data_IF_734842685581
#
_entry.id   IF_734842685581
#
_cell.length_a   1.000
_cell.length_b   1.000
_cell.length_c   1.000
_cell.angle_alpha   90.00
_cell.angle_beta   90.00
_cell.angle_gamma   90.00
#
_symmetry.space_group_name_H-M   'P 1'
#
loop_
_entity.id
_entity.type
_entity.pdbx_description
1 polymer ?
#
# COMPACT_ATOMS: atom_id res chain seq x y z
N UNK A 1 14.40 30.01 -8.93
CA UNK A 1 14.01 28.49 -8.67
C UNK A 1 13.43 28.58 -6.96
N UNK A 2 12.24 29.62 -6.59
CA UNK A 2 11.83 30.14 -5.52
C UNK A 2 10.24 29.70 -5.06
N UNK A 3 9.90 29.75 -6.63
CA UNK A 3 7.95 29.74 -5.95
C UNK A 3 7.56 27.93 -6.11
N UNK A 4 8.23 27.00 -6.20
CA UNK A 4 7.88 25.74 -6.11
C UNK A 4 8.28 25.10 -4.74
N UNK A 5 9.42 25.61 -4.03
CA UNK A 5 9.75 25.31 -3.11
C UNK A 5 9.43 26.01 -1.71
N UNK A 6 8.33 27.36 -1.96
CA UNK A 6 7.41 28.14 -0.87
C UNK A 6 6.04 27.15 -1.48
N UNK A 7 6.09 27.02 -2.65
CA UNK A 7 4.86 26.17 -2.47
C UNK A 7 4.79 24.88 -1.54
N UNK A 8 5.30 24.25 -1.84
CA UNK A 8 5.58 22.86 -0.88
C UNK A 8 5.58 23.02 0.63
N UNK A 9 6.40 24.13 1.02
CA UNK A 9 6.34 24.69 2.58
C UNK A 9 5.33 25.28 2.66
N UNK A 10 4.65 25.38 2.38
CA UNK A 10 3.31 26.10 2.95
C UNK A 10 2.12 24.86 2.58
N UNK A 11 2.74 24.24 1.65
CA UNK A 11 1.54 22.79 1.53
C UNK A 11 1.82 21.52 2.26
N UNK A 12 3.08 21.74 3.27
CA UNK A 12 3.26 20.70 4.18
C UNK A 12 3.21 21.72 6.01
N UNK A 13 3.25 22.50 6.00
CA UNK A 13 2.51 23.28 6.93
C UNK A 13 0.87 22.88 7.23
N UNK A 14 0.42 23.62 6.15
CA UNK A 14 -1.46 23.16 6.45
C UNK A 14 -1.35 21.38 6.42
N UNK A 15 -0.62 20.66 6.22
CA UNK A 15 -0.74 19.25 6.16
C UNK A 15 -0.65 19.02 7.23
N UNK A 16 0.38 19.33 8.01
CA UNK A 16 0.98 19.63 9.65
C UNK A 16 -0.07 19.69 10.29
N UNK A 17 -0.41 21.06 9.96
CA UNK A 17 -1.73 21.76 10.77
C UNK A 17 -2.97 20.93 11.00
N UNK A 18 -3.85 20.98 10.07
CA UNK A 18 -4.66 19.79 9.98
C UNK A 18 -4.60 18.62 10.73
N UNK A 19 -3.51 18.05 10.17
CA UNK A 19 -3.33 16.73 10.74
C UNK A 19 -3.23 16.48 12.37
N UNK A 20 -2.17 17.83 12.80
CA UNK A 20 -2.49 18.11 14.19
C UNK A 20 -3.82 18.12 14.95
N UNK A 21 -4.68 19.11 13.98
CA UNK A 21 -5.73 19.63 14.60
C UNK A 21 -6.95 18.68 14.91
N UNK A 22 -6.86 18.03 13.37
CA UNK A 22 -8.39 16.59 13.68
C UNK A 22 -7.97 15.25 13.25
N UNK A 23 -6.10 14.88 13.63
CA UNK A 23 -6.36 13.50 13.39
C UNK A 23 -6.33 12.68 14.92
N UNK A 24 -6.40 13.32 15.94
CA UNK A 24 -6.31 13.10 16.95
C UNK A 24 -8.12 12.90 17.40
N UNK A 25 -9.41 13.60 16.90
CA UNK A 25 -10.23 14.11 17.25
C UNK A 25 -10.73 12.41 17.35
N UNK A 26 -11.73 11.65 18.26
CA UNK A 26 -12.35 10.75 18.64
C UNK A 26 -12.88 10.15 17.07
N UNK A 27 -12.77 9.45 16.43
CA UNK A 27 -13.31 8.33 15.74
C UNK A 27 -15.51 8.55 15.45
N UNK A 28 -15.65 8.22 17.09
CA UNK A 28 -17.02 8.43 17.54
C UNK A 28 -17.59 9.94 17.52
N UNK A 29 -18.81 10.41 17.21
CA UNK A 29 -19.18 11.45 17.01
C UNK A 29 -18.95 11.97 15.58
N UNK A 30 -18.36 13.54 15.78
CA UNK A 30 -18.13 14.36 14.71
C UNK A 30 -16.53 13.77 13.62
N UNK A 31 -16.12 13.57 14.35
CA UNK A 31 -14.40 13.18 14.37
C UNK A 31 -14.29 12.15 12.99
N UNK A 32 -15.31 11.67 12.31
CA UNK A 32 -14.93 11.26 10.74
C UNK A 32 -15.34 12.97 9.50
N UNK A 33 -16.58 12.85 10.02
CA UNK A 33 -16.86 14.57 9.20
C UNK A 33 -15.91 15.82 9.22
N UNK A 34 -14.79 15.88 10.03
CA UNK A 34 -14.70 17.06 10.40
C UNK A 34 -12.68 16.68 9.72
N UNK A 35 -12.74 15.38 9.63
CA UNK A 35 -11.69 14.39 8.95
C UNK A 35 -11.85 15.09 7.52
N UNK A 36 -12.87 13.80 6.76
CA UNK A 36 -12.89 14.43 5.78
C UNK A 36 -13.33 15.74 5.16
N UNK A 37 -13.91 16.94 6.13
CA UNK A 37 -13.94 18.36 5.57
C UNK A 37 -12.22 18.81 5.74
N UNK A 38 -11.69 18.68 6.67
CA UNK A 38 -10.49 18.97 6.55
C UNK A 38 -9.45 18.58 5.10
N UNK A 39 -9.24 17.50 5.42
CA UNK A 39 -8.23 16.27 4.67
C UNK A 39 -8.86 16.80 3.18
N UNK A 40 -9.36 17.48 2.60
CA UNK A 40 -9.85 17.63 1.47
C UNK A 40 -9.07 18.46 0.65
N UNK A 41 -8.60 19.54 1.65
CA UNK A 41 -7.82 20.46 1.14
C UNK A 41 -6.42 20.30 1.16
N UNK A 42 -6.07 19.15 1.90
CA UNK A 42 -4.40 18.78 1.64
C UNK A 42 -4.03 17.71 0.91
N UNK A 43 -5.26 16.65 0.75
CA UNK A 43 -4.36 15.47 -0.24
C UNK A 43 -4.93 15.89 -1.81
N UNK A 44 -4.43 14.68 -2.81
CA UNK A 44 -4.56 15.28 -3.94
C UNK A 44 -6.32 14.82 -4.34
N UNK A 45 -6.70 14.34 -4.06
CA UNK A 45 -7.91 13.45 -3.66
C UNK A 45 -8.80 12.63 -2.40
N UNK A 46 -9.87 13.13 -2.56
CA UNK A 46 -10.22 12.42 -1.43
C UNK A 46 -12.17 12.50 -2.12
N UNK A 47 -12.37 11.22 -2.16
CA UNK A 47 -13.94 11.10 -2.38
C UNK A 47 -15.16 10.88 -1.46
N UNK A 48 -15.97 11.06 -1.99
CA UNK A 48 -17.48 10.80 -1.08
C UNK A 48 -17.57 9.93 0.24
N UNK A 49 -18.34 9.82 1.43
CA UNK A 49 -18.14 8.22 2.08
C UNK A 49 -16.60 7.72 2.84
N UNK A 50 -15.81 8.71 2.65
CA UNK A 50 -14.58 8.36 3.29
C UNK A 50 -14.41 8.19 4.81
N UNK A 51 -14.02 6.93 5.27
CA UNK A 51 -13.93 6.41 6.51
C UNK A 51 -12.83 6.60 6.95
N UNK A 52 -11.95 7.76 8.38
CA UNK A 52 -10.91 7.99 8.67
C UNK A 52 -10.78 7.77 10.07
N UNK A 53 -10.61 6.66 10.84
CA UNK A 53 -9.97 6.61 12.04
C UNK A 53 -9.62 7.75 12.87
N UNK A 54 -9.25 8.08 13.79
CA UNK A 54 -8.28 8.91 14.65
C UNK A 54 -7.17 7.57 14.99
N UNK A 55 -5.76 8.61 14.94
CA UNK A 55 -4.65 7.83 14.87
C UNK A 55 -3.84 6.91 13.37
N UNK A 56 -4.72 7.66 12.05
CA UNK A 56 -4.33 7.35 10.92
C UNK A 56 -3.05 8.41 10.57
N UNK A 57 -2.13 7.69 10.41
CA UNK A 57 -0.67 8.73 10.02
C UNK A 57 -0.57 8.93 8.90
N UNK A 58 -1.05 10.17 8.27
CA UNK A 58 -0.40 10.33 6.44
C UNK A 58 0.81 11.29 6.50
N UNK A 59 1.24 11.31 5.40
CA UNK A 59 2.69 11.77 5.68
C UNK A 59 2.61 12.42 4.09
N UNK A 60 3.18 13.40 3.07
CA UNK A 60 3.04 13.81 1.28
C UNK A 60 1.84 13.26 1.16
N UNK A 61 0.52 14.20 1.90
CA UNK A 61 -0.76 13.96 1.19
C UNK A 61 -1.18 14.62 -0.62
N UNK A 62 -0.71 15.43 -0.56
CA UNK A 62 -0.26 15.73 -2.16
C UNK A 62 0.01 14.86 -3.00
N UNK A 63 0.41 13.71 -2.61
CA UNK A 63 0.57 12.27 -3.30
C UNK A 63 -0.48 11.63 -3.21
N UNK A 64 -1.39 11.44 -2.11
CA UNK A 64 -2.23 10.31 -1.56
C UNK A 64 -3.73 11.04 -2.49
N UNK A 65 -3.73 9.98 -3.38
CA UNK A 65 -5.61 9.59 -3.80
C UNK A 65 -6.42 8.83 -3.00
N UNK A 66 -7.58 9.20 -2.61
CA UNK A 66 -8.73 8.31 -1.96
C UNK A 66 -9.65 8.70 -2.67
N UNK A 67 -10.47 7.24 -3.08
CA UNK A 67 -11.60 6.89 -3.54
C UNK A 67 -12.60 7.01 -2.89
N UNK A 68 -13.62 6.74 -3.44
CA UNK A 68 -15.34 6.63 -2.63
C UNK A 68 -15.40 5.49 -1.41
N UNK A 69 -16.09 5.74 -0.51
CA UNK A 69 -16.38 4.64 0.51
C UNK A 69 -14.98 3.85 0.77
N UNK A 70 -13.42 4.55 0.93
CA UNK A 70 -12.88 3.98 1.74
C UNK A 70 -12.76 3.93 3.07
N UNK A 71 -12.19 2.70 3.49
CA UNK A 71 -12.13 2.69 5.49
C UNK A 71 -10.63 2.19 5.50
N UNK A 72 -10.35 3.20 6.54
CA UNK A 72 -8.63 3.30 6.95
C UNK A 72 -9.10 3.48 8.67
N UNK A 73 -8.73 2.42 9.14
CA UNK A 73 -8.67 2.23 10.60
C UNK A 73 -7.36 2.66 11.24
N UNK A 74 -7.78 2.90 12.64
CA UNK A 74 -6.51 3.37 13.59
C UNK A 74 -5.59 2.89 13.18
N UNK A 75 -4.07 2.99 13.65
CA UNK A 75 -2.69 2.81 13.27
C UNK A 75 -2.15 2.52 11.88
N UNK A 76 -3.14 2.57 11.00
CA UNK A 76 -2.54 3.12 9.51
C UNK A 76 -1.36 3.94 9.25
N UNK A 77 -0.63 3.53 8.94
CA UNK A 77 0.51 4.81 8.24
C UNK A 77 0.60 4.88 6.40
N UNK A 78 0.45 5.57 6.32
CA UNK A 78 0.36 6.01 5.15
C UNK A 78 1.48 7.20 4.41
N UNK A 79 2.55 6.71 3.85
CA UNK A 79 3.76 7.64 3.44
C UNK A 79 3.73 7.90 1.86
N UNK A 80 3.29 9.11 1.23
CA UNK A 80 3.44 9.39 -0.01
C UNK A 80 4.96 10.60 0.27
N UNK A 81 6.11 11.09 1.15
CA UNK A 81 6.93 12.00 0.96
C UNK A 81 7.99 10.90 0.55
N UNK A 82 8.79 11.65 -0.19
CA UNK A 82 10.63 11.64 -0.32
C UNK A 82 10.86 11.71 -2.10
N UNK A 83 9.61 11.69 -2.56
CA UNK A 83 9.58 12.74 -4.31
C UNK A 83 8.27 13.10 -4.52
N UNK A 84 8.58 14.06 -5.25
CA UNK A 84 6.81 14.35 -6.13
C UNK A 84 7.08 13.46 -7.04
N UNK A 85 7.26 12.79 -7.72
CA UNK A 85 6.26 12.02 -8.71
C UNK A 85 5.58 10.64 -7.76
N UNK A 86 5.64 10.27 -6.53
CA UNK A 86 5.05 9.33 -5.50
C UNK A 86 3.94 9.51 -5.80
N UNK A 87 3.10 8.40 -5.75
CA UNK A 87 1.53 8.47 -6.01
C UNK A 87 1.41 7.24 -4.61
N UNK A 88 -0.12 7.13 -4.34
CA UNK A 88 -0.58 6.46 -4.00
C UNK A 88 -1.80 6.18 -3.72
N UNK A 89 -2.48 5.24 -4.43
CA UNK A 89 -3.79 5.04 -4.70
C UNK A 89 -4.67 4.22 -4.19
N UNK A 90 -6.18 4.97 -3.59
CA UNK A 90 -6.90 3.68 -2.97
C UNK A 90 -8.25 3.84 -3.64
N UNK A 91 -8.94 3.12 -4.51
CA UNK A 91 -9.95 2.41 -4.99
C UNK A 91 -10.99 2.78 -4.53
N UNK A 92 -12.36 2.27 -5.08
CA UNK A 92 -13.31 2.48 -4.30
C UNK A 92 -13.71 0.96 -3.29
N UNK A 93 -14.08 1.66 -2.39
CA UNK A 93 -14.49 0.30 -1.16
C UNK A 93 -13.29 -0.44 -0.66
N UNK A 94 -12.33 0.16 -0.59
CA UNK A 94 -11.12 -0.66 -0.20
C UNK A 94 -11.14 -0.21 1.66
N UNK A 95 -10.50 -1.48 2.09
CA UNK A 95 -10.79 -1.13 2.72
C UNK A 95 -9.01 -1.63 4.20
N UNK A 96 -8.74 -1.25 4.88
CA UNK A 96 -7.65 -0.76 4.75
C UNK A 96 -7.46 -0.91 6.95
N UNK A 97 -7.10 -2.40 7.40
CA UNK A 97 -7.14 -2.09 8.71
C UNK A 97 -6.27 -2.22 9.39
N UNK A 98 -5.99 -2.24 10.62
CA UNK A 98 -5.10 -1.24 11.51
C UNK A 98 -3.48 -1.61 11.21
N UNK A 99 -2.99 -1.04 11.95
CA UNK A 99 -1.27 -1.07 11.99
C UNK A 99 -1.11 -1.50 10.50
N UNK A 100 -1.45 -0.95 9.83
CA UNK A 100 -0.99 -1.58 7.86
C UNK A 100 -0.02 0.10 7.54
N UNK A 101 1.44 -0.41 6.97
CA UNK A 101 2.18 0.62 6.70
C UNK A 101 1.91 0.42 5.41
N UNK A 102 1.95 1.75 4.54
CA UNK A 102 1.82 1.45 2.81
C UNK A 102 2.92 2.94 3.08
N UNK A 103 4.27 2.62 1.92
CA UNK A 103 5.43 3.79 2.01
C UNK A 103 5.78 3.74 1.19
N UNK A 104 5.51 4.54 -0.24
CA UNK A 104 6.59 5.03 -1.41
C UNK A 104 7.72 5.40 -0.90
N UNK A 105 8.68 5.40 -1.73
CA UNK A 105 10.38 5.55 -1.50
C UNK A 105 10.70 6.98 -2.03
N UNK A 106 10.85 6.65 -3.55
CA UNK A 106 11.82 7.19 -4.55
C UNK A 106 11.08 6.69 -5.89
N UNK A 107 10.27 8.18 -6.42
CA UNK A 107 9.32 7.58 -7.74
C UNK A 107 8.56 6.44 -7.73
N UNK A 108 8.22 6.38 -6.90
CA UNK A 108 7.20 4.59 -6.42
C UNK A 108 5.73 4.98 -6.87
N UNK A 109 5.16 4.23 -7.41
CA UNK A 109 3.67 4.34 -7.71
C UNK A 109 3.01 2.80 -6.64
N UNK A 110 2.20 3.18 -5.37
CA UNK A 110 1.27 2.07 -5.37
C UNK A 110 -0.05 2.40 -4.96
N UNK A 111 -1.13 1.31 -6.27
CA UNK A 111 -1.97 1.13 -6.90
C UNK A 111 -2.73 0.00 -6.13
N UNK A 112 -3.59 0.61 -5.44
CA UNK A 112 -5.08 -0.81 -4.87
C UNK A 112 -5.88 -0.50 -5.71
N UNK A 113 -6.62 -1.11 -5.93
CA UNK A 113 -8.04 -1.74 -6.48
C UNK A 113 -9.25 -1.52 -5.92
N UNK A 114 -9.90 -1.48 -6.98
CA UNK A 114 -11.39 -1.72 -6.00
C UNK A 114 -11.74 -2.64 -5.49
N UNK A 115 -12.63 -2.67 -4.25
CA UNK A 115 -13.13 -3.82 -3.43
C UNK A 115 -11.93 -4.46 -2.91
N UNK A 116 -10.73 -3.77 -2.84
CA UNK A 116 -9.67 -4.98 -1.98
C UNK A 116 -9.83 -4.29 -0.62
N UNK A 117 -9.67 -5.49 0.12
CA UNK A 117 -9.40 -5.27 1.58
C UNK A 117 -7.66 -5.82 1.85
N UNK A 118 -7.16 -5.21 2.73
CA UNK A 118 -5.92 -5.33 3.17
C UNK A 118 -5.86 -5.61 5.08
N UNK A 119 -6.01 -6.63 5.04
CA UNK A 119 -5.92 -6.91 6.65
C UNK A 119 -4.86 -6.47 7.36
N UNK A 120 -4.61 -6.65 9.18
CA UNK A 120 -4.28 -6.14 9.95
C UNK A 120 -2.44 -5.83 9.73
N UNK A 121 -1.69 -5.34 9.96
CA UNK A 121 -0.66 -5.24 10.17
C UNK A 121 0.46 -6.18 8.94
N UNK A 122 -0.32 -6.10 7.95
CA UNK A 122 0.26 -5.72 6.35
C UNK A 122 1.76 -4.43 6.36
N UNK A 123 2.17 -5.25 5.39
CA UNK A 123 3.00 -4.27 5.00
C UNK A 123 3.67 -4.33 3.61
N UNK A 124 3.53 -2.98 2.94
CA UNK A 124 3.24 -2.47 1.14
C UNK A 124 4.30 -1.67 1.24
N UNK A 125 5.58 -1.91 1.19
CA UNK A 125 6.77 -1.28 0.97
C UNK A 125 7.92 -1.22 -0.14
N UNK A 126 8.42 -0.53 -0.99
CA UNK A 126 9.42 -0.42 -1.71
C UNK A 126 9.67 0.94 -2.58
N UNK A 127 11.27 1.12 -2.87
CA UNK A 127 10.96 1.50 -4.10
C UNK A 127 10.44 1.37 -5.69
N UNK A 128 10.31 0.33 -6.11
CA UNK A 128 9.89 -0.11 -6.78
C UNK A 128 7.64 -0.09 -6.93
N UNK A 129 7.87 0.29 -7.86
CA UNK A 129 5.91 -0.30 -8.00
C UNK A 129 5.10 -1.34 -7.69
N UNK A 130 4.37 -0.81 -7.16
CA UNK A 130 3.34 -1.87 -6.30
C UNK A 130 1.98 -1.88 -6.80
N UNK A 131 1.35 -3.00 -7.69
CA UNK A 131 0.03 -2.99 -8.14
C UNK A 131 -0.96 -3.90 -7.73
N UNK A 132 -1.90 -3.73 -6.62
CA UNK A 132 -2.79 -5.07 -6.19
C UNK A 132 -4.35 -4.36 -7.15
N UNK A 133 -4.72 -5.59 -7.67
CA UNK A 133 -6.03 -5.46 -8.36
C UNK A 133 -7.14 -5.12 -7.73
N UNK A 134 -8.12 -5.44 -8.14
CA UNK A 134 -9.53 -5.37 -8.06
C UNK A 134 -9.98 -6.32 -7.15
N UNK A 135 -10.83 -6.24 -5.86
CA UNK A 135 -11.43 -7.89 -5.38
C UNK A 135 -10.38 -8.47 -4.67
N UNK A 136 -8.97 -8.11 -4.01
CA UNK A 136 -8.34 -9.27 -3.89
C UNK A 136 -8.42 -8.72 -1.94
N UNK A 137 -8.10 -9.95 -1.39
CA UNK A 137 -8.19 -10.27 0.18
C UNK A 137 -6.53 -10.03 0.23
N UNK A 138 -5.99 -9.56 0.83
CA UNK A 138 -4.52 -9.71 1.74
C UNK A 138 -4.65 -9.91 3.38
N UNK A 139 -4.42 -10.98 3.52
CA UNK A 139 -4.55 -11.29 5.04
C UNK A 139 -3.67 -10.84 6.42
N UNK A 140 -4.09 -11.01 7.27
CA UNK A 140 -3.01 -10.04 8.73
C UNK A 140 -1.51 -10.49 8.30
N UNK A 141 -0.75 -9.77 8.76
CA UNK A 141 0.99 -9.76 9.03
C UNK A 141 1.81 -10.57 7.45
N UNK A 142 0.41 -9.82 6.56
CA UNK A 142 1.41 -10.43 5.01
C UNK A 142 2.59 -9.02 4.57
N UNK A 143 3.84 -9.19 4.03
CA UNK A 143 4.29 -8.29 3.27
C UNK A 143 4.37 -8.16 1.77
N UNK A 144 4.76 -7.05 1.29
CA UNK A 144 4.99 -6.90 -0.13
C UNK A 144 5.77 -5.79 -0.37
N UNK A 145 7.22 -6.24 -0.38
CA UNK A 145 8.10 -5.35 -1.01
C UNK A 145 8.92 -6.02 -1.97
N UNK A 146 8.67 -4.27 -2.77
CA UNK A 146 8.86 -4.43 -4.42
C UNK A 146 10.30 -3.54 -4.05
N UNK A 147 11.53 -4.81 -3.79
CA UNK A 147 12.61 -4.05 -3.70
C UNK A 147 13.54 -5.38 -2.96
N UNK A 148 14.59 -5.08 -3.33
CA UNK A 148 16.00 -6.21 -2.72
C UNK A 148 17.07 -5.61 -2.31
N UNK A 149 18.01 -5.83 -1.22
CA UNK A 149 19.32 -5.03 -1.47
C UNK A 149 20.01 -5.83 -2.58
N UNK A 150 20.98 -5.20 -3.25
CA UNK A 150 22.28 -5.92 -4.12
C UNK A 150 23.17 -6.35 -3.08
N UNK A 151 23.36 -7.28 -3.61
CA UNK A 151 24.98 -8.21 -2.55
C UNK A 151 25.53 -8.92 -3.41
N UNK A 152 25.63 -8.79 -4.46
CA UNK A 152 26.59 -9.47 -5.39
C UNK A 152 28.02 -9.28 -5.57
N UNK A 153 28.44 -7.79 -4.80
CA UNK A 153 30.00 -7.26 -4.51
C UNK A 153 30.07 -7.63 -3.07
N UNK A 154 30.94 -9.18 -2.80
CA UNK A 154 31.02 -9.23 -1.36
C UNK A 154 32.33 -8.25 -0.91
N UNK A 155 32.77 -6.96 -1.60
CA UNK A 155 34.25 -6.01 -0.94
C UNK A 155 33.18 -4.74 -0.73
N UNK A 156 32.08 -4.71 -1.29
CA UNK A 156 31.40 -3.30 -0.81
C UNK A 156 30.13 -3.53 0.54
N UNK A 157 30.54 -2.70 0.96
CA UNK A 157 29.27 -2.72 2.30
C UNK A 157 27.95 -2.49 1.66
N UNK A 158 26.83 -4.05 2.21
CA UNK A 158 25.77 -3.87 1.37
C UNK A 158 24.77 -2.53 1.36
N UNK A 159 25.01 -1.61 2.31
CA UNK A 159 24.14 -0.39 2.26
C UNK A 159 25.04 0.44 1.08
N UNK A 160 25.97 0.47 0.01
CA UNK A 160 26.46 1.21 -0.61
C UNK A 160 25.82 0.51 -1.99
N UNK A 161 26.04 -0.98 -2.18
CA UNK A 161 25.46 -1.14 -3.32
C UNK A 161 24.20 -1.49 -3.92
N UNK A 162 23.12 -0.04 -3.30
CA UNK A 162 21.72 -0.04 -3.42
C UNK A 162 21.26 -0.90 -3.78
N UNK A 163 19.28 -1.03 -4.41
CA UNK A 163 18.46 -2.07 -4.47
C UNK A 163 18.11 -1.79 -5.68
N UNK A 164 17.39 -3.17 -5.74
CA UNK A 164 15.97 -3.55 -7.30
C UNK A 164 15.30 -3.28 -6.66
N UNK A 165 14.57 -2.68 -8.40
CA UNK A 165 12.95 -1.86 -7.52
C UNK A 165 12.03 -2.78 -9.25
N UNK A 166 12.21 -4.16 -9.62
CA UNK A 166 11.14 -4.14 -10.33
C UNK A 166 9.85 -4.15 -10.25
N UNK A 167 9.22 -4.02 -9.30
CA UNK A 167 8.08 -3.90 -8.76
C UNK A 167 7.01 -5.26 -8.98
N UNK A 168 6.01 -4.66 -8.21
CA UNK A 168 5.27 -6.13 -8.23
C UNK A 168 3.66 -6.06 -8.81
N UNK A 169 3.27 -6.77 -9.30
CA UNK A 169 1.53 -7.14 -9.56
C UNK A 169 0.82 -7.67 -8.89
N UNK A 170 -0.22 -7.44 -8.36
CA UNK A 170 -0.76 -8.75 -7.93
C UNK A 170 -2.37 -8.51 -8.61
N UNK A 171 -2.98 -9.41 -9.45
CA UNK A 171 -3.56 -9.04 -10.40
C UNK A 171 -4.93 -9.27 -9.83
N UNK A 172 -6.35 -9.33 -10.29
CA UNK A 172 -7.82 -8.96 -9.68
C UNK A 172 -7.66 -10.34 -9.16
N UNK A 173 -8.96 -10.32 -7.73
CA UNK A 173 -9.57 -11.66 -7.19
C UNK A 173 -8.24 -12.31 -6.92
N UNK A 174 -7.31 -11.84 -6.29
CA UNK A 174 -6.25 -12.79 -5.77
C UNK A 174 -6.62 -12.93 -4.36
N UNK A 175 -6.23 -13.95 -3.79
CA UNK A 175 -6.09 -14.34 -1.81
C UNK A 175 -5.06 -14.32 -1.18
N UNK A 176 -4.75 -13.70 -0.55
CA UNK A 176 -3.05 -13.81 0.22
C UNK A 176 -3.68 -14.17 1.35
N UNK A 177 -3.04 -15.66 1.97
CA UNK A 177 -3.46 -16.11 3.19
C UNK A 177 -2.05 -15.08 4.00
N UNK A 178 -2.45 -15.54 5.34
CA UNK A 178 -2.08 -14.85 6.61
C UNK A 178 -0.19 -14.91 6.36
N UNK A 179 0.33 -14.35 7.01
CA UNK A 179 2.07 -14.41 6.76
C UNK A 179 2.34 -14.45 5.81
N UNK A 180 2.24 -13.88 4.53
CA UNK A 180 2.28 -14.30 3.12
C UNK A 180 4.09 -13.47 3.01
N UNK A 181 4.52 -13.60 2.30
CA UNK A 181 5.43 -12.55 1.61
C UNK A 181 5.67 -12.34 0.56
N UNK A 182 5.36 -11.16 -0.65
CA UNK A 182 5.90 -11.76 -2.13
C UNK A 182 7.13 -9.86 -2.66
N UNK A 183 7.98 -10.88 -2.53
CA UNK A 183 9.11 -10.46 -3.59
C UNK A 183 9.49 -9.81 -4.52
N UNK A 184 10.41 -8.86 -4.81
CA UNK A 184 10.29 -8.02 -6.21
C UNK A 184 10.49 -8.74 -7.14
N UNK A 185 9.91 -7.91 -8.14
CA UNK A 185 10.04 -8.28 -9.95
C UNK A 185 8.85 -9.86 -10.06
N UNK A 186 7.85 -10.10 -9.08
CA UNK A 186 6.71 -10.84 -9.27
C UNK A 186 5.16 -10.28 -9.60
N UNK A 187 5.09 -11.05 -10.36
CA UNK A 187 3.52 -11.16 -10.62
C UNK A 187 2.82 -12.28 -10.11
N UNK A 188 1.26 -11.98 -9.65
CA UNK A 188 0.95 -12.80 -8.58
C UNK A 188 -0.75 -12.54 -9.83
N UNK A 189 -0.65 -13.78 -10.79
CA UNK A 189 -2.18 -14.31 -11.69
C UNK A 189 -3.68 -14.11 -10.97
N UNK A 190 -3.80 -13.40 -11.64
CA UNK A 190 -5.63 -13.24 -11.57
C UNK A 190 -6.31 -14.64 -10.87
N UNK A 191 -7.02 -14.30 -9.71
CA UNK A 191 -7.68 -15.41 -9.25
C UNK A 191 -6.64 -16.84 -8.74
N UNK A 192 -5.69 -15.80 -7.98
CA UNK A 192 -4.65 -17.10 -7.34
C UNK A 192 -4.91 -16.62 -6.09
N UNK A 193 -4.38 -17.70 -5.28
CA UNK A 193 -4.75 -18.39 -3.86
C UNK A 193 -2.82 -18.47 -3.41
N UNK A 194 -2.68 -17.97 -2.64
CA UNK A 194 -1.43 -17.96 -1.73
C UNK A 194 -2.03 -18.71 -0.76
N UNK A 195 -1.03 -19.93 0.01
CA UNK A 195 -1.52 -20.40 1.25
C UNK A 195 -0.52 -19.11 2.14
N UNK A 196 -0.93 -19.48 3.40
CA UNK A 196 -0.23 -18.72 4.68
C UNK A 196 0.97 -19.15 4.53
N UNK A 197 1.76 -18.17 5.30
CA UNK A 197 3.24 -18.10 5.49
C UNK A 197 3.96 -18.67 4.36
N UNK A 198 3.29 -18.51 3.36
CA UNK A 198 4.34 -18.70 1.89
C UNK A 198 5.52 -17.15 1.35
N UNK A 199 5.89 -17.41 0.94
CA UNK A 199 7.12 -16.95 0.64
C UNK A 199 7.18 -16.82 -1.50
N UNK A 200 6.76 -16.01 -1.76
CA UNK A 200 6.60 -15.72 -3.22
C UNK A 200 7.30 -15.01 -4.01
N UNK A 201 8.18 -15.75 -4.66
CA UNK A 201 9.55 -15.10 -4.94
C UNK A 201 9.83 -15.57 -6.65
N UNK A 202 8.71 -15.75 -7.24
CA UNK A 202 8.89 -16.18 -8.62
C UNK A 202 7.15 -15.90 -8.76
N UNK A 203 6.65 -15.46 -10.11
CA UNK A 203 5.53 -15.12 -10.89
C UNK A 203 4.62 -16.46 -10.34
N UNK A 204 3.37 -16.19 -10.27
CA UNK A 204 2.33 -17.07 -10.20
C UNK A 204 1.31 -17.43 -11.15
N UNK A 205 0.65 -18.24 -11.81
CA UNK A 205 0.07 -18.49 -13.61
C UNK A 205 -1.32 -18.25 -12.98
N UNK A 206 -1.73 -17.72 -13.20
CA UNK A 206 -3.45 -17.55 -13.49
C UNK A 206 -4.38 -18.46 -12.63
N UNK A 207 -5.00 -18.15 -11.99
CA UNK A 207 -6.40 -19.53 -11.04
C UNK A 207 -5.66 -20.45 -10.27
N UNK A 208 -3.97 -20.11 -9.91
CA UNK A 208 -3.48 -21.05 -9.16
C UNK A 208 -3.58 -21.22 -7.83
N UNK A 209 -2.98 -22.46 -6.95
CA UNK A 209 -3.03 -22.45 -5.64
C UNK A 209 -1.95 -22.73 -5.28
N UNK A 210 -0.63 -21.67 -4.59
CA UNK A 210 0.88 -21.64 -4.12
C UNK A 210 0.65 -21.66 -3.20
N UNK A 211 1.12 -22.65 -2.23
CA UNK A 211 2.07 -22.70 -1.12
C UNK A 211 3.50 -22.90 -0.36
N UNK A 212 4.33 -22.80 0.45
CA UNK A 212 5.07 -22.91 0.64
C UNK A 212 6.46 -21.96 0.95
N UNK A 213 7.89 -21.90 1.39
CA UNK A 213 8.93 -21.25 1.54
C UNK A 213 10.21 -21.60 0.59
N UNK A 214 9.98 -21.79 -0.38
CA UNK A 214 9.53 -20.64 -1.28
C UNK A 214 8.17 -21.41 -2.03
N UNK A 215 7.22 -20.22 -2.71
CA UNK A 215 6.09 -20.73 -2.91
C UNK A 215 6.08 -21.27 -4.34
N UNK A 216 5.38 -22.47 -3.84
CA UNK A 216 4.96 -24.07 -5.47
C UNK A 216 3.76 -23.80 -5.94
N UNK A 217 3.21 -24.01 -7.14
CA UNK A 217 1.78 -24.22 -7.36
C UNK A 217 1.64 -25.44 -7.35
N UNK A 218 0.80 -25.86 -6.57
CA UNK A 218 0.30 -27.32 -6.62
C UNK A 218 -1.21 -27.93 -7.05
N UNK A 219 -1.90 -26.47 -7.71
CA UNK A 219 -2.78 -26.98 -8.01
C UNK A 219 -3.38 -26.01 -8.88
N UNK A 220 -4.58 -26.11 -10.28
CA UNK A 220 -5.16 -24.95 -10.76
C UNK A 220 -6.61 -25.00 -10.41
N UNK A 221 -7.05 -24.12 -9.64
CA UNK A 221 -8.22 -23.63 -9.36
C UNK A 221 -9.60 -24.05 -10.83
N UNK A 222 -9.54 -23.89 -12.04
CA UNK A 222 -10.22 -24.25 -12.99
C UNK A 222 -9.84 -25.35 -13.70
N UNK A 223 -9.11 -26.17 -12.93
CA UNK A 223 -9.04 -27.53 -14.04
C UNK A 223 -9.69 -28.80 -13.29
N UNK A 224 -10.32 -28.60 -12.34
CA UNK A 224 -11.92 -29.52 -12.60
C UNK A 224 -12.94 -28.93 -11.93
N UNK A 225 -13.22 -28.22 -13.16
CA UNK A 225 -14.65 -27.24 -13.24
C UNK A 225 -14.92 -28.08 -14.76
#
# INVERSE_FOLDING_TARGET
MNNKNYSSQLQRLREVLLITLLGEIPTIALGVKLRNLGYRSIFSRIGSQVYIQNGVEFMGTSCIEISNSVYIFKGVRIDGKGHQNNKVFLGNRVAIERNVDIGCLEDTCIHIGDDTFIGPDVCIEGPGDIKIGKHCMIAAHSGIYANNHNFADPMEPMKYQGVTRKGIVIEDDCWLGHGVTVLDGVTIGKGSVIGAGAVVNKDIPPFSVAVGLPARVIKNRISMV
#
